data_IF_186846312971
#
_entry.id   IF_186846312971
#
_cell.length_a   1.000
_cell.length_b   1.000
_cell.length_c   1.000
_cell.angle_alpha   90.00
_cell.angle_beta   90.00
_cell.angle_gamma   90.00
#
_symmetry.space_group_name_H-M   'P 1'
#
loop_
_entity.id
_entity.type
_entity.pdbx_description
1 polymer ?
#
# COMPACT_ATOMS: atom_id res chain seq x y z
N UNK A 1 13.52 -7.05 9.38
CA UNK A 1 12.90 -6.81 8.58
C UNK A 1 11.81 -6.53 7.65
N UNK A 2 11.14 -5.42 6.60
CA UNK A 2 9.59 -4.73 6.92
C UNK A 2 9.17 -5.73 6.26
N UNK A 3 9.13 -6.97 6.05
CA UNK A 3 8.42 -7.94 5.45
C UNK A 3 8.10 -8.41 6.86
N UNK A 4 8.32 -8.70 8.31
CA UNK A 4 8.17 -9.16 9.27
C UNK A 4 7.16 -8.85 10.21
N UNK A 5 6.54 -7.61 10.31
CA UNK A 5 5.77 -6.40 10.67
C UNK A 5 4.43 -7.52 9.92
N UNK A 6 3.28 -7.12 11.14
CA UNK A 6 1.96 -7.57 10.95
C UNK A 6 1.54 -6.94 9.49
N UNK A 7 0.55 -7.41 9.02
CA UNK A 7 0.14 -6.84 7.58
C UNK A 7 -0.93 -5.37 8.38
N UNK A 8 -1.74 -5.87 8.82
CA UNK A 8 -2.45 -4.45 9.23
C UNK A 8 -1.74 -3.14 9.55
N UNK A 9 -0.67 -3.07 10.54
CA UNK A 9 0.62 -2.34 10.65
C UNK A 9 1.32 -1.69 9.29
N UNK A 10 1.49 -2.63 8.26
CA UNK A 10 1.91 -2.35 6.92
C UNK A 10 0.71 -1.30 6.22
N UNK A 11 -0.83 -2.14 6.51
CA UNK A 11 -1.93 -0.85 5.71
C UNK A 11 -2.16 -0.07 6.54
N UNK A 12 -1.92 0.12 7.43
CA UNK A 12 -2.08 1.57 8.32
C UNK A 12 -1.03 2.43 7.91
N UNK A 13 0.28 1.99 7.58
CA UNK A 13 1.26 2.76 7.16
C UNK A 13 1.32 3.26 5.79
N UNK A 14 0.70 2.25 4.81
CA UNK A 14 0.26 2.38 3.36
C UNK A 14 -1.20 3.95 3.67
N UNK A 15 -2.20 3.77 4.30
CA UNK A 15 -2.82 4.58 4.33
C UNK A 15 -2.34 6.08 4.77
N UNK A 16 -1.57 6.07 5.49
CA UNK A 16 -0.98 7.34 6.20
C UNK A 16 -0.03 7.97 4.97
N UNK A 17 0.67 6.46 3.85
CA UNK A 17 1.31 7.19 2.85
C UNK A 17 0.85 7.95 1.73
N UNK A 18 -0.75 8.17 1.42
CA UNK A 18 -1.61 8.63 0.74
C UNK A 18 -1.56 9.80 -0.04
N UNK A 19 -1.43 9.96 -1.00
CA UNK A 19 -1.26 12.05 -1.30
C UNK A 19 -2.60 12.15 -1.45
N UNK A 20 -2.80 13.59 -0.66
CA UNK A 20 -4.44 14.15 -0.26
C UNK A 20 -5.26 14.00 -2.10
N UNK A 21 -4.69 13.84 -2.49
CA UNK A 21 -5.52 13.44 -4.27
C UNK A 21 -5.27 12.06 -4.71
N UNK A 22 -5.64 11.33 -4.52
CA UNK A 22 -5.44 9.59 -4.97
C UNK A 22 -5.99 9.87 -6.53
N UNK A 23 -4.84 10.11 -7.50
CA UNK A 23 -4.80 10.32 -8.95
C UNK A 23 -4.06 8.94 -9.08
N UNK A 24 -4.91 8.09 -10.12
CA UNK A 24 -4.45 7.07 -10.87
C UNK A 24 -3.36 7.23 -11.32
N UNK A 25 -2.07 6.66 -10.48
CA UNK A 25 -0.44 7.20 -11.27
C UNK A 25 0.23 5.67 -10.32
N UNK A 26 0.75 4.97 -11.63
CA UNK A 26 2.12 3.85 -11.58
C UNK A 26 2.89 4.13 -10.35
N UNK A 27 2.59 5.59 -10.70
CA UNK A 27 4.28 5.84 -9.66
C UNK A 27 3.85 6.40 -8.69
N UNK A 28 2.85 6.64 -7.53
CA UNK A 28 1.90 6.98 -6.63
C UNK A 28 1.30 5.29 -6.03
N UNK A 29 0.98 5.83 -4.44
CA UNK A 29 0.70 4.85 -3.98
C UNK A 29 -1.03 5.04 -4.62
N UNK A 30 -1.78 3.94 -4.10
CA UNK A 30 -1.25 2.69 -3.70
C UNK A 30 -0.51 1.85 -4.50
N UNK A 31 -0.80 2.33 -6.10
CA UNK A 31 -0.32 1.22 -7.46
C UNK A 31 1.52 1.00 -7.24
N UNK A 32 2.19 2.24 -6.61
CA UNK A 32 3.31 2.13 -6.68
C UNK A 32 3.52 0.65 -5.56
N UNK A 33 3.02 0.82 -4.34
CA UNK A 33 2.66 -0.45 -3.18
C UNK A 33 2.94 -2.13 -4.08
N UNK A 34 1.45 -2.12 -4.90
CA UNK A 34 1.51 -3.21 -5.76
C UNK A 34 2.72 -3.86 -6.22
N UNK A 35 3.87 -2.85 -6.77
CA UNK A 35 4.94 -3.21 -7.80
C UNK A 35 6.04 -3.92 -7.13
N UNK A 36 6.07 -3.28 -5.41
CA UNK A 36 7.67 -3.87 -4.81
C UNK A 36 7.65 -5.17 -4.47
N UNK A 37 6.83 -5.77 -4.09
CA UNK A 37 6.74 -7.26 -3.58
C UNK A 37 5.27 -7.92 -3.55
N UNK A 38 5.31 -9.30 -3.57
CA UNK A 38 3.87 -10.09 -3.96
C UNK A 38 3.02 -9.63 -2.19
N UNK A 39 3.48 -9.71 -1.07
CA UNK A 39 3.18 -9.32 0.07
C UNK A 39 2.63 -7.78 0.03
N UNK A 40 3.23 -6.57 -0.48
CA UNK A 40 2.41 -5.25 -0.27
C UNK A 40 2.01 -5.45 -1.24
N UNK A 41 1.69 -6.26 -2.66
CA UNK A 41 0.65 -6.26 -3.10
C UNK A 41 -0.94 -6.44 -2.92
N UNK A 42 -0.66 -7.85 -1.98
CA UNK A 42 -1.89 -8.69 -1.21
C UNK A 42 -2.03 -7.90 -0.12
N UNK A 43 -1.20 -6.65 0.58
CA UNK A 43 -1.94 -6.13 1.82
C UNK A 43 -2.98 -4.44 0.70
N UNK A 44 -2.27 -4.11 -0.10
CA UNK A 44 -2.63 -3.13 -0.80
C UNK A 44 -3.94 -3.67 -1.62
N UNK A 45 -4.17 -4.90 -2.62
CA UNK A 45 -5.67 -5.58 -2.83
C UNK A 45 -6.60 -5.56 -1.68
N UNK A 46 -6.08 -6.11 -0.39
CA UNK A 46 -6.95 -6.50 0.57
C UNK A 46 -7.15 -5.33 1.05
N UNK A 47 -6.80 -3.85 1.54
CA UNK A 47 -7.55 -2.65 1.82
C UNK A 47 -7.66 -1.75 1.33
N UNK A 48 -9.36 -2.25 1.11
CA UNK A 48 -9.92 -1.02 0.54
C UNK A 48 -9.97 0.04 0.45
N UNK A 49 -9.64 0.90 2.08
CA UNK A 49 -9.35 2.09 2.33
C UNK A 49 -7.90 2.94 1.69
N UNK A 50 -7.24 2.00 0.87
CA UNK A 50 -6.26 2.64 -0.13
C UNK A 50 -6.56 3.17 -1.75
N UNK A 51 -7.73 2.59 -1.79
CA UNK A 51 -8.32 3.14 -3.16
C UNK A 51 -9.54 3.92 -3.11
#
# INVERSE_FOLDING_TARGET
PILTIPLEILAEIFVHCLPERTTPDPKHAPQLLCQICRQFREVAMSTPRLW
#
